data_IF_086900540429
#
_entry.id   IF_086900540429
#
_cell.length_a   1.000
_cell.length_b   1.000
_cell.length_c   1.000
_cell.angle_alpha   90.00
_cell.angle_beta   90.00
_cell.angle_gamma   90.00
#
_symmetry.space_group_name_H-M   'P 1'
#
loop_
_entity.id
_entity.type
_entity.pdbx_description
1 polymer ?
#
# COMPACT_ATOMS: atom_id res chain seq x y z
N UNK A 1 -18.49 36.41 6.68
CA UNK A 1 -18.96 35.05 6.88
C UNK A 1 -17.85 34.36 6.13
N UNK A 2 -16.71 33.90 6.78
CA UNK A 2 -15.58 33.17 6.27
C UNK A 2 -16.52 31.61 6.62
N UNK A 3 -16.09 30.73 5.61
CA UNK A 3 -16.19 29.54 5.16
C UNK A 3 -15.36 28.44 6.25
N UNK A 4 -16.07 28.22 7.54
CA UNK A 4 -14.92 27.54 8.09
C UNK A 4 -14.60 25.88 7.50
N UNK A 5 -13.14 26.11 7.04
CA UNK A 5 -12.56 25.09 6.48
C UNK A 5 -12.10 24.06 7.57
N UNK A 6 -13.09 23.19 7.96
CA UNK A 6 -12.75 22.11 8.73
C UNK A 6 -11.44 21.02 8.02
N UNK A 7 -10.32 21.17 7.87
CA UNK A 7 -9.46 20.41 7.45
C UNK A 7 -8.95 19.64 8.65
N UNK A 8 -9.79 18.76 8.85
CA UNK A 8 -9.39 17.38 9.72
C UNK A 8 -9.13 16.67 9.01
N UNK A 9 -7.47 16.17 8.84
CA UNK A 9 -7.33 15.53 8.20
C UNK A 9 -6.96 14.04 7.92
N UNK A 10 -7.78 13.42 9.20
CA UNK A 10 -8.49 12.35 9.28
C UNK A 10 -9.51 12.04 9.80
N UNK A 11 -11.01 12.44 8.77
CA UNK A 11 -12.20 12.53 8.64
C UNK A 11 -12.72 10.63 8.54
N UNK A 12 -11.69 9.90 7.84
CA UNK A 12 -12.17 8.70 8.36
C UNK A 12 -11.95 7.86 9.40
N UNK A 13 -10.97 8.73 10.41
CA UNK A 13 -11.22 8.26 12.19
C UNK A 13 -11.96 8.82 12.52
N UNK A 14 -13.05 9.98 12.33
CA UNK A 14 -14.09 10.48 12.60
C UNK A 14 -15.43 9.25 12.43
N UNK A 15 -15.33 8.64 11.54
CA UNK A 15 -16.26 7.66 10.67
C UNK A 15 -15.61 6.53 10.94
N UNK A 16 -14.78 5.74 11.89
CA UNK A 16 -13.89 5.01 11.66
C UNK A 16 -14.45 2.80 10.89
N UNK A 17 -15.88 3.26 11.89
CA UNK A 17 -16.46 1.80 11.40
C UNK A 17 -16.84 2.06 9.95
N UNK A 18 -18.02 2.69 9.02
CA UNK A 18 -17.78 3.11 7.94
C UNK A 18 -16.79 3.13 7.15
N UNK A 19 -15.49 3.25 7.41
CA UNK A 19 -14.21 3.74 7.12
C UNK A 19 -13.47 2.25 6.88
N UNK A 20 -13.81 1.75 7.56
CA UNK A 20 -12.77 0.15 7.97
C UNK A 20 -13.86 -0.88 7.36
N UNK A 21 -14.96 -0.67 7.10
CA UNK A 21 -16.40 -1.70 6.34
C UNK A 21 -16.10 -1.07 4.67
N UNK A 22 -15.65 -0.34 4.54
CA UNK A 22 -15.84 0.36 3.23
C UNK A 22 -14.10 -0.01 2.17
N UNK A 23 -12.80 0.35 3.22
CA UNK A 23 -11.64 -0.36 3.01
C UNK A 23 -11.63 -1.64 3.17
N UNK A 24 -12.28 -2.53 4.17
CA UNK A 24 -12.62 -3.86 3.92
C UNK A 24 -12.97 -4.51 2.57
N UNK A 25 -13.75 -3.37 1.93
CA UNK A 25 -14.88 -4.24 1.03
C UNK A 25 -14.10 -4.00 -0.31
N UNK A 26 -13.06 -2.88 -0.56
CA UNK A 26 -12.03 -2.64 -1.56
C UNK A 26 -11.12 -3.91 -1.33
N UNK A 27 -10.58 -4.02 0.22
CA UNK A 27 -9.35 -4.84 -0.10
C UNK A 27 -9.68 -6.16 -0.60
N UNK A 28 -11.11 -6.62 -0.05
CA UNK A 28 -11.55 -8.39 -0.33
C UNK A 28 -11.37 -8.50 -1.77
N UNK A 29 -11.64 -7.34 -2.95
CA UNK A 29 -11.20 -8.10 -3.99
C UNK A 29 -10.01 -8.24 -4.62
N UNK A 30 -9.21 -7.74 -3.63
CA UNK A 30 -7.44 -8.07 -4.08
C UNK A 30 -6.95 -9.37 -3.11
N UNK A 31 -7.72 -9.87 -2.66
CA UNK A 31 -7.14 -10.75 -1.61
C UNK A 31 -6.86 -12.45 -2.45
N UNK A 32 -7.94 -12.64 -3.63
CA UNK A 32 -8.07 -13.56 -4.14
C UNK A 32 -6.48 -13.30 -5.38
N UNK A 33 -6.39 -12.34 -5.73
CA UNK A 33 -4.99 -12.41 -6.25
C UNK A 33 -3.62 -12.16 -5.70
N UNK A 34 -3.62 -11.65 -4.51
CA UNK A 34 -3.00 -11.82 -3.43
C UNK A 34 -2.19 -12.91 -2.65
N UNK A 35 -3.65 -14.12 -3.10
CA UNK A 35 -3.72 -15.65 -2.37
C UNK A 35 -2.92 -16.27 -3.11
N UNK A 36 -3.39 -16.05 -4.54
CA UNK A 36 -2.95 -17.51 -5.36
C UNK A 36 -1.54 -17.05 -6.56
N UNK A 37 -1.21 -16.02 -6.15
CA UNK A 37 0.55 -15.33 -6.83
C UNK A 37 1.11 -16.13 -6.12
N UNK A 38 1.97 -16.58 -7.60
CA UNK A 38 3.41 -17.60 -6.87
C UNK A 38 4.48 -16.74 -6.39
N UNK A 39 4.89 -16.65 -5.44
CA UNK A 39 6.19 -15.93 -4.47
C UNK A 39 7.01 -16.84 -4.54
N UNK A 40 7.28 -17.78 -5.13
CA UNK A 40 9.05 -18.60 -4.85
C UNK A 40 10.34 -17.89 -5.78
N UNK A 41 9.63 -17.58 -7.36
CA UNK A 41 10.06 -16.63 -8.31
C UNK A 41 10.52 -14.85 -7.51
N UNK A 42 11.13 -14.70 -8.78
CA UNK A 42 11.75 -13.24 -8.44
C UNK A 42 10.76 -11.94 -8.78
N UNK A 43 10.91 -10.89 -8.57
CA UNK A 43 9.83 -9.89 -8.64
C UNK A 43 9.52 -9.81 -9.58
N UNK A 44 10.10 -9.74 -10.76
CA UNK A 44 9.65 -9.50 -12.15
C UNK A 44 8.59 -10.74 -12.22
N UNK A 45 8.81 -11.60 -12.12
CA UNK A 45 8.15 -12.72 -12.75
C UNK A 45 6.27 -13.00 -11.40
N UNK A 46 6.59 -12.14 -10.55
CA UNK A 46 5.27 -12.33 -9.30
C UNK A 46 4.00 -12.06 -10.55
N UNK A 47 3.45 -12.37 -11.00
CA UNK A 47 1.83 -11.97 -11.59
C UNK A 47 0.95 -11.43 -10.23
N UNK A 48 0.78 -10.72 -10.46
CA UNK A 48 -0.12 -9.57 -10.02
C UNK A 48 -0.70 -8.58 -10.68
N UNK A 49 -2.39 -8.22 -10.00
CA UNK A 49 -2.66 -6.73 -11.09
C UNK A 49 -1.47 -5.96 -11.00
N UNK A 50 -1.76 -5.39 -12.07
CA UNK A 50 -0.72 -4.07 -12.25
C UNK A 50 -0.51 -2.94 -10.48
N UNK A 51 -1.85 -2.78 -10.27
CA UNK A 51 -2.05 -1.99 -9.29
C UNK A 51 -1.45 -2.39 -7.38
N UNK A 52 -1.60 -3.58 -7.53
CA UNK A 52 -1.07 -4.66 -6.66
C UNK A 52 0.19 -4.34 -6.57
N UNK A 53 1.17 -5.23 -7.62
CA UNK A 53 2.41 -4.84 -8.04
C UNK A 53 2.89 -3.69 -7.85
N UNK A 54 3.03 -2.47 -8.47
CA UNK A 54 3.59 -1.53 -8.02
C UNK A 54 3.18 -0.88 -6.07
N UNK A 55 2.02 -1.50 -5.76
CA UNK A 55 1.91 -1.41 -4.19
C UNK A 55 3.03 -2.12 -3.67
N UNK A 56 3.96 -3.13 -4.16
CA UNK A 56 5.04 -3.78 -3.31
C UNK A 56 5.85 -2.98 -3.60
N UNK A 57 6.28 -2.30 -1.76
CA UNK A 57 7.52 -2.23 -1.66
C UNK A 57 8.96 -2.91 -1.05
N UNK A 58 8.38 -3.90 -0.76
CA UNK A 58 9.27 -4.99 -0.66
C UNK A 58 8.72 -6.12 -0.73
N UNK A 59 10.33 -6.69 -1.18
CA UNK A 59 9.55 -8.01 -1.91
C UNK A 59 11.23 -9.25 -1.32
N UNK A 60 10.64 -9.84 -0.59
CA UNK A 60 12.06 -11.07 -0.03
C UNK A 60 13.08 -10.27 0.39
N UNK A 61 12.60 -9.45 1.01
CA UNK A 61 14.17 -8.71 1.81
C UNK A 61 14.71 -7.70 1.10
N UNK A 62 14.55 -7.56 -0.08
CA UNK A 62 14.95 -6.49 -0.87
C UNK A 62 13.73 -5.30 -1.27
N UNK A 63 13.98 -4.40 -1.56
CA UNK A 63 13.29 -3.08 -1.89
C UNK A 63 13.49 -3.32 -3.78
N UNK A 64 11.88 -3.37 -3.98
CA UNK A 64 11.87 -3.46 -5.63
C UNK A 64 11.90 -2.26 -6.20
N UNK A 65 12.32 -2.15 -7.84
CA UNK A 65 13.17 -1.39 -8.11
C UNK A 65 12.79 -0.41 -8.06
N UNK A 66 11.39 0.26 -8.15
CA UNK A 66 10.62 1.86 -7.85
C UNK A 66 11.37 2.59 -6.77
N UNK A 67 11.04 1.45 -5.67
CA UNK A 67 11.62 1.99 -4.45
C UNK A 67 12.92 1.71 -3.46
N UNK A 68 13.90 1.60 -4.58
CA UNK A 68 15.59 1.18 -4.49
C UNK A 68 15.81 2.54 -4.08
N UNK A 69 15.38 3.82 -4.18
CA UNK A 69 15.95 5.10 -3.69
C UNK A 69 15.85 5.36 -2.35
N UNK A 70 14.94 4.23 -1.48
CA UNK A 70 14.79 4.55 0.21
C UNK A 70 15.92 4.12 0.51
N UNK A 71 16.85 3.24 0.49
CA UNK A 71 18.16 2.95 0.66
C UNK A 71 18.98 3.82 0.63
N UNK A 72 18.81 5.20 -0.17
CA UNK A 72 20.19 6.60 0.31
C UNK A 72 19.26 7.03 1.24
N UNK A 73 18.07 6.90 1.88
CA UNK A 73 17.83 7.74 3.15
C UNK A 73 17.66 6.19 4.49
N UNK A 74 17.66 5.33 4.49
CA UNK A 74 18.05 4.37 5.37
C UNK A 74 19.19 4.62 6.28
N UNK A 75 19.79 4.84 5.72
CA UNK A 75 21.49 4.48 6.45
C UNK A 75 22.04 6.58 6.54
N UNK A 76 21.34 7.53 7.03
CA UNK A 76 21.10 8.43 7.78
C UNK A 76 21.26 8.39 9.43
N UNK A 77 22.48 7.76 9.96
CA UNK A 77 23.27 7.70 11.59
C UNK A 77 24.00 8.56 11.53
N UNK A 78 23.29 9.66 11.86
CA UNK A 78 24.10 10.96 12.84
C UNK A 78 23.85 10.47 14.35
#
# INVERSE_FOLDING_TARGET
HGPVIMAIDILPSEIPRESSEYFSGVLKQFVPALVNADYSGSFEQLNLPPELKRAVILYKGKLTPDYEYIQTFLFKSH
#
